data_IF_358215453029
#
_entry.id   IF_358215453029
#
_cell.length_a   1.000
_cell.length_b   1.000
_cell.length_c   1.000
_cell.angle_alpha   90.00
_cell.angle_beta   90.00
_cell.angle_gamma   90.00
#
_symmetry.space_group_name_H-M   'P 1'
#
loop_
_entity.id
_entity.type
_entity.pdbx_description
1 polymer ?
#
# COMPACT_ATOMS: atom_id res chain seq x y z
N UNK A 1 -9.48 0.14 -27.68
CA UNK A 1 -10.99 -0.61 -27.55
C UNK A 1 -10.91 -2.18 -27.69
N UNK A 2 -10.04 -2.65 -26.39
CA UNK A 2 -10.53 -4.36 -26.88
C UNK A 2 -11.71 -4.60 -25.59
N UNK A 3 -12.36 -5.18 -25.57
CA UNK A 3 -13.06 -6.01 -25.06
C UNK A 3 -12.97 -7.23 -24.38
N UNK A 4 -12.84 -7.64 -23.13
CA UNK A 4 -12.60 -9.08 -22.73
C UNK A 4 -13.42 -8.91 -21.30
N UNK A 5 -14.32 -9.49 -21.09
CA UNK A 5 -15.19 -10.10 -19.76
C UNK A 5 -15.20 -8.91 -19.24
N UNK A 6 -16.47 -8.50 -18.98
CA UNK A 6 -17.58 -8.25 -18.17
C UNK A 6 -17.44 -7.62 -16.44
N UNK A 7 -15.75 -6.90 -16.74
CA UNK A 7 -15.56 -6.50 -15.57
C UNK A 7 -14.78 -5.05 -16.59
N UNK A 8 -15.78 -4.40 -15.72
CA UNK A 8 -15.54 -2.70 -16.65
C UNK A 8 -14.25 -2.30 -15.15
N UNK A 9 -13.14 -2.38 -15.76
CA UNK A 9 -11.69 -2.25 -14.78
C UNK A 9 -11.43 -0.82 -15.26
N UNK A 10 -12.48 0.13 -14.00
CA UNK A 10 -12.26 1.88 -14.40
C UNK A 10 -11.05 1.70 -13.49
N UNK A 11 -9.92 1.94 -14.82
CA UNK A 11 -8.45 2.04 -14.13
C UNK A 11 -9.03 3.85 -13.81
N UNK A 12 -8.59 3.81 -12.36
CA UNK A 12 -8.82 4.45 -11.50
C UNK A 12 -7.39 4.74 -10.69
N UNK A 13 -6.89 5.90 -10.88
CA UNK A 13 -5.62 6.32 -9.94
C UNK A 13 -5.31 5.47 -8.47
N UNK A 14 -6.41 5.40 -7.71
CA UNK A 14 -6.59 4.85 -6.77
C UNK A 14 -6.70 2.66 -6.56
N UNK A 15 -7.19 2.76 -7.52
CA UNK A 15 -6.95 1.43 -7.60
C UNK A 15 -5.25 0.97 -7.75
N UNK A 16 -4.54 1.81 -7.88
CA UNK A 16 -3.22 1.90 -8.52
C UNK A 16 -2.06 1.94 -6.74
N UNK A 17 -2.64 3.06 -6.00
CA UNK A 17 -1.97 3.31 -4.71
C UNK A 17 -1.64 2.66 -3.93
N UNK A 18 -1.96 1.29 -3.60
CA UNK A 18 -1.66 0.24 -2.58
C UNK A 18 -0.50 -0.50 -3.39
N UNK A 19 -0.46 -0.79 -4.84
CA UNK A 19 0.54 -1.04 -5.54
C UNK A 19 1.99 0.25 -5.50
N UNK A 20 1.44 0.88 -5.56
CA UNK A 20 2.83 2.01 -5.58
C UNK A 20 3.66 1.97 -4.35
N UNK A 21 2.42 2.04 -3.05
CA UNK A 21 3.15 1.78 -1.94
C UNK A 21 4.19 0.71 -1.50
N UNK A 22 3.59 -0.64 -1.77
CA UNK A 22 4.41 -1.45 -1.91
C UNK A 22 6.15 -1.79 -2.71
N UNK A 23 5.70 -1.31 -4.15
CA UNK A 23 6.77 -1.12 -5.03
C UNK A 23 7.94 -0.11 -4.36
N UNK A 24 7.25 1.24 -3.97
CA UNK A 24 8.14 2.49 -3.59
C UNK A 24 8.68 1.69 -2.25
N UNK A 25 8.29 0.84 -1.15
CA UNK A 25 8.62 0.74 -0.11
C UNK A 25 9.85 -0.51 -0.39
N UNK A 26 9.36 -1.59 -1.80
CA UNK A 26 11.05 -2.48 -1.93
C UNK A 26 11.89 -1.86 -2.61
N UNK A 27 11.29 -0.46 -3.03
CA UNK A 27 12.76 0.35 -3.58
C UNK A 27 13.61 0.58 -3.05
N UNK A 28 13.15 1.23 -1.44
CA UNK A 28 13.61 1.63 -0.64
C UNK A 28 14.14 1.32 0.10
N UNK A 29 13.74 -0.44 0.69
CA UNK A 29 14.50 -1.73 0.86
C UNK A 29 15.69 -1.79 0.47
N UNK A 30 15.43 -1.87 -0.88
CA UNK A 30 16.67 -2.37 -1.71
C UNK A 30 18.11 -1.47 -1.52
N UNK A 31 17.56 -0.02 -1.88
CA UNK A 31 18.50 0.93 -1.74
C UNK A 31 19.05 1.15 -0.04
N UNK A 32 18.32 1.09 0.95
CA UNK A 32 18.91 1.20 2.24
C UNK A 32 19.48 -0.13 2.27
N UNK A 33 19.35 -1.53 1.97
CA UNK A 33 20.60 -2.68 2.09
C UNK A 33 21.56 -2.39 1.45
N UNK A 34 21.29 -1.80 0.29
CA UNK A 34 23.21 -1.61 -0.73
C UNK A 34 23.97 -0.17 0.47
N UNK A 35 23.41 0.71 0.66
CA UNK A 35 24.11 1.89 1.28
C UNK A 35 24.26 1.52 2.74
N UNK A 36 23.87 0.94 3.44
CA UNK A 36 24.16 0.27 5.05
C UNK A 36 25.05 -0.58 4.78
N UNK A 37 25.02 -1.73 3.50
CA UNK A 37 26.42 -2.48 3.64
C UNK A 37 27.10 -1.65 3.08
N UNK A 38 27.54 -0.69 2.34
CA UNK A 38 28.61 0.37 1.85
C UNK A 38 28.88 1.39 3.23
N UNK A 39 28.04 1.81 4.25
CA UNK A 39 28.67 2.57 5.07
C UNK A 39 28.91 1.66 6.50
N UNK A 40 28.29 0.87 6.76
CA UNK A 40 28.06 -0.14 8.05
C UNK A 40 29.39 -1.60 8.03
N UNK A 41 28.54 -2.35 6.89
CA UNK A 41 28.95 -3.52 6.89
C UNK A 41 30.41 -3.73 6.55
N UNK A 42 30.60 -2.76 5.15
CA UNK A 42 31.96 -2.89 4.27
C UNK A 42 32.26 -4.05 3.54
N UNK A 43 31.00 -5.12 3.01
CA UNK A 43 31.37 -6.30 2.54
C UNK A 43 31.51 -6.52 0.69
N UNK A 44 32.55 -6.86 0.79
CA UNK A 44 33.35 -6.52 -0.24
C UNK A 44 32.95 -7.60 -1.71
N UNK A 45 32.26 -8.96 -1.09
CA UNK A 45 31.56 -9.50 -1.96
C UNK A 45 30.44 -9.06 -3.05
N UNK A 46 29.75 -7.72 -1.96
CA UNK A 46 28.45 -6.87 -2.64
C UNK A 46 29.19 -5.80 -3.24
N UNK A 47 30.65 -5.75 -3.12
CA UNK A 47 30.95 -3.89 -3.60
C UNK A 47 31.45 -4.73 -4.84
N UNK A 48 32.38 -5.89 -5.16
CA UNK A 48 32.98 -6.33 -5.98
C UNK A 48 31.71 -6.50 -7.06
N UNK A 49 30.59 -7.01 -7.08
CA UNK A 49 29.44 -6.97 -7.49
C UNK A 49 29.29 -6.36 -8.58
N UNK A 50 29.30 -5.44 -8.12
CA UNK A 50 29.22 -3.45 -8.52
C UNK A 50 27.62 -2.57 -8.16
N UNK A 51 27.26 -3.73 -6.70
CA UNK A 51 26.17 -3.08 -6.39
C UNK A 51 26.48 -2.15 -5.08
N UNK A 52 26.90 -1.05 -6.09
CA UNK A 52 27.71 -0.04 -4.16
C UNK A 52 27.60 1.16 -4.92
N UNK A 53 26.83 2.08 -4.34
CA UNK A 53 26.78 3.93 -4.79
C UNK A 53 28.19 4.11 -3.55
N UNK A 54 29.31 3.57 -3.97
CA UNK A 54 30.98 3.63 -2.86
C UNK A 54 31.42 5.18 -4.03
N UNK A 55 31.36 5.28 -4.96
CA UNK A 55 31.45 6.07 -6.14
C UNK A 55 31.18 7.80 -5.68
N UNK A 56 29.64 7.80 -4.88
CA UNK A 56 28.92 8.93 -4.67
C UNK A 56 29.48 9.72 -3.92
N UNK A 57 30.55 8.97 -3.11
CA UNK A 57 31.18 9.90 -1.55
C UNK A 57 30.62 10.08 -0.88
N UNK A 58 30.59 11.16 -0.24
CA UNK A 58 29.98 11.72 1.10
C UNK A 58 28.21 12.26 0.29
N UNK A 59 27.89 12.05 -1.08
CA UNK A 59 26.30 11.79 -0.96
C UNK A 59 25.52 10.42 -0.41
N UNK A 60 26.44 9.60 -0.11
CA UNK A 60 26.33 8.35 0.24
C UNK A 60 25.08 8.01 1.45
N UNK A 61 25.54 9.53 2.39
CA UNK A 61 24.94 9.48 3.79
C UNK A 61 23.67 10.27 3.73
N UNK A 62 23.25 11.08 2.53
CA UNK A 62 21.69 11.57 2.40
C UNK A 62 21.17 10.58 2.03
N UNK A 63 21.53 9.74 0.93
CA UNK A 63 20.85 8.33 0.41
C UNK A 63 20.55 7.21 1.54
N UNK A 64 21.36 7.47 2.61
CA UNK A 64 20.68 6.35 3.73
C UNK A 64 19.85 7.48 4.64
N UNK A 65 19.66 8.31 4.25
CA UNK A 65 18.62 8.97 5.50
C UNK A 65 17.23 8.85 4.68
N UNK A 66 17.34 9.30 3.62
CA UNK A 66 16.19 9.19 2.42
C UNK A 66 15.73 8.11 2.52
N UNK A 67 16.62 7.13 2.04
CA UNK A 67 16.11 5.39 1.92
C UNK A 67 15.42 5.11 3.77
N UNK A 68 15.79 5.03 4.60
CA UNK A 68 15.59 5.12 5.70
C UNK A 68 14.08 5.75 5.94
N UNK A 69 13.81 7.15 5.70
CA UNK A 69 12.78 7.81 5.98
C UNK A 69 11.44 7.28 5.03
N UNK A 70 11.75 6.67 3.47
CA UNK A 70 11.43 6.48 3.02
C UNK A 70 10.61 5.01 3.16
N UNK A 71 11.47 3.87 3.77
CA UNK A 71 11.29 3.09 4.20
C UNK A 71 10.29 2.94 5.57
N UNK A 72 10.55 4.10 6.66
CA UNK A 72 9.36 4.14 7.72
C UNK A 72 8.37 4.58 7.27
N UNK A 73 8.47 5.46 6.28
CA UNK A 73 6.53 6.05 5.71
C UNK A 73 6.16 5.33 5.19
N UNK A 74 6.73 4.50 3.72
CA UNK A 74 6.08 3.24 3.34
C UNK A 74 5.40 2.14 3.75
N UNK A 75 6.35 1.38 4.55
CA UNK A 75 6.10 0.66 5.81
C UNK A 75 4.86 1.29 6.61
N UNK A 76 4.38 2.43 6.62
CA UNK A 76 3.35 2.60 8.35
C UNK A 76 2.22 3.07 6.91
N UNK A 77 2.18 3.20 6.06
CA UNK A 77 1.47 3.40 4.93
C UNK A 77 0.88 2.20 4.51
N UNK A 78 1.64 1.24 4.17
CA UNK A 78 1.33 -0.27 4.15
C UNK A 78 0.59 -0.93 5.52
N UNK A 79 1.27 -1.06 6.11
CA UNK A 79 0.59 -1.34 7.70
C UNK A 79 -1.01 -0.84 7.71
N UNK A 80 -1.07 0.61 8.03
CA UNK A 80 -2.48 1.92 7.93
C UNK A 80 -3.50 1.09 6.68
N UNK A 81 -2.72 0.62 5.41
CA UNK A 81 -3.57 -0.14 4.85
C UNK A 81 -4.16 -1.02 4.77
N UNK A 82 -3.53 -2.37 5.47
CA UNK A 82 -3.93 -3.38 6.05
C UNK A 82 -4.37 -3.47 7.29
N UNK A 83 -4.98 -2.51 7.84
CA UNK A 83 -5.55 -2.37 9.19
C UNK A 83 -7.03 -1.98 8.55
N UNK A 84 -6.89 -0.76 7.64
CA UNK A 84 -8.21 -0.48 7.02
C UNK A 84 -8.59 -1.05 6.31
N UNK A 85 -8.31 -2.33 5.36
CA UNK A 85 -8.80 -3.22 5.25
C UNK A 85 -9.07 -4.43 6.13
N UNK A 86 -8.78 -4.42 7.02
CA UNK A 86 -8.80 -5.67 7.93
C UNK A 86 -10.18 -5.52 8.19
N UNK A 87 -10.55 -3.86 8.95
CA UNK A 87 -11.92 -2.86 9.83
C UNK A 87 -12.67 -3.41 8.45
N UNK A 88 -12.49 -3.12 7.08
CA UNK A 88 -13.55 -2.77 6.50
C UNK A 88 -14.11 -4.31 6.20
N UNK A 89 -13.51 -5.63 5.96
CA UNK A 89 -13.58 -6.73 5.85
C UNK A 89 -14.37 -7.05 7.17
N UNK A 90 -13.79 -6.92 8.42
CA UNK A 90 -14.37 -7.37 9.61
C UNK A 90 -15.94 -6.84 9.78
N UNK A 91 -16.47 -5.44 9.50
CA UNK A 91 -17.44 -4.93 9.61
C UNK A 91 -18.33 -5.67 8.54
N UNK A 92 -17.96 -5.67 6.87
CA UNK A 92 -19.18 -6.36 6.16
C UNK A 92 -19.66 -7.37 6.44
N UNK A 93 -18.22 -8.48 7.00
CA UNK A 93 -18.68 -9.98 7.33
C UNK A 93 -19.35 -10.31 8.12
N UNK A 94 -19.62 -9.13 9.07
CA UNK A 94 -20.60 -9.54 10.37
C UNK A 94 -21.80 -9.65 9.80
N UNK A 95 -22.57 -10.46 10.78
CA UNK A 95 -23.86 -10.83 10.97
C UNK A 95 -25.06 -9.66 11.28
N UNK A 96 -24.56 -8.52 11.81
CA UNK A 96 -25.31 -7.72 12.23
C UNK A 96 -25.75 -6.28 11.28
N UNK A 97 -26.83 -6.10 10.96
CA UNK A 97 -27.23 -5.10 9.71
C UNK A 97 -27.44 -3.29 11.12
N UNK A 98 -27.68 -4.15 12.14
CA UNK A 98 -27.14 -2.13 13.09
C UNK A 98 -25.94 -1.98 13.17
N UNK A 99 -24.97 -2.94 12.89
CA UNK A 99 -23.31 -2.81 13.47
C UNK A 99 -23.11 -2.49 11.99
N UNK A 100 -23.60 -2.60 10.74
CA UNK A 100 -23.33 -2.06 9.44
C UNK A 100 -23.78 -0.92 9.32
N UNK A 101 -25.28 -0.56 9.58
CA UNK A 101 -25.59 0.63 9.03
C UNK A 101 -24.94 2.06 10.68
N UNK A 102 -24.65 1.60 11.74
CA UNK A 102 -23.64 1.91 12.63
C UNK A 102 -22.52 3.02 11.92
N UNK A 103 -21.63 1.81 11.34
CA UNK A 103 -20.54 2.10 10.81
C UNK A 103 -20.22 2.83 9.50
N UNK A 104 -21.63 2.39 8.74
CA UNK A 104 -22.01 2.90 7.35
C UNK A 104 -21.08 4.05 6.81
N UNK A 105 -20.86 5.00 7.23
CA UNK A 105 -20.10 6.31 6.91
C UNK A 105 -18.25 6.16 7.30
N UNK A 106 -18.11 5.16 8.13
CA UNK A 106 -16.56 5.17 8.05
C UNK A 106 -16.07 4.08 7.44
N UNK A 107 -17.34 3.15 6.65
CA UNK A 107 -17.08 1.82 5.78
C UNK A 107 -16.89 2.88 4.37
N UNK A 108 -17.46 3.90 4.06
CA UNK A 108 -17.75 4.69 2.61
C UNK A 108 -16.40 5.23 2.59
N UNK A 109 -15.88 5.48 4.00
CA UNK A 109 -14.96 6.32 3.98
C UNK A 109 -13.37 6.00 3.98
N UNK A 110 -13.70 4.36 4.47
CA UNK A 110 -12.88 3.45 4.23
C UNK A 110 -12.41 2.91 3.16
N UNK A 111 -13.64 2.48 2.03
CA UNK A 111 -14.31 2.11 0.88
C UNK A 111 -13.44 3.08 -0.26
N UNK A 112 -12.87 4.65 -0.09
CA UNK A 112 -13.28 5.45 -1.10
C UNK A 112 -11.56 5.77 -0.91
N UNK A 113 -11.25 5.51 0.36
CA UNK A 113 -9.27 5.12 0.46
C UNK A 113 -8.63 4.07 0.06
N UNK A 114 -9.67 3.11 0.28
CA UNK A 114 -8.94 1.47 -0.43
C UNK A 114 -9.27 1.35 -2.04
N UNK A 115 -9.86 2.28 -2.34
CA UNK A 115 -9.99 1.88 -4.00
C UNK A 115 -11.57 1.12 -4.16
N UNK A 116 -12.05 1.44 -5.59
CA UNK A 116 -12.98 1.42 -6.38
C UNK A 116 -13.82 -0.16 -6.30
N UNK A 117 -12.04 -1.61 -5.87
CA UNK A 117 -13.19 -2.70 -5.99
C UNK A 117 -14.06 -2.71 -4.13
N UNK A 118 -12.87 -1.96 -3.48
CA UNK A 118 -13.86 -1.87 -1.94
C UNK A 118 -15.11 -1.11 -1.72
N UNK A 119 -15.61 -0.18 -2.61
CA UNK A 119 -16.72 0.24 -3.15
C UNK A 119 -17.34 -0.58 -4.01
N UNK A 120 -17.10 -1.34 -4.39
CA UNK A 120 -18.53 -2.32 -5.13
C UNK A 120 -18.36 -3.25 -3.91
N UNK A 121 -17.65 -4.42 -3.26
CA UNK A 121 -18.11 -4.67 -2.12
C UNK A 121 -18.92 -4.08 -1.04
N UNK A 122 -18.70 -2.46 -1.11
CA UNK A 122 -19.64 -1.87 0.03
C UNK A 122 -21.25 -2.05 -0.66
N UNK A 123 -21.26 -1.58 -2.01
CA UNK A 123 -22.58 -1.32 -2.72
C UNK A 123 -23.40 -2.96 -2.52
N UNK A 124 -22.28 -4.02 -2.79
CA UNK A 124 -22.75 -5.43 -2.59
C UNK A 124 -23.60 -5.82 -0.91
N UNK A 125 -22.68 -5.13 -0.01
CA UNK A 125 -23.53 -5.24 1.21
C UNK A 125 -24.84 -4.52 1.16
N UNK A 126 -24.42 -3.06 0.96
CA UNK A 126 -25.63 -2.13 0.63
C UNK A 126 -26.61 -2.73 0.27
N UNK A 127 -27.31 -3.64 -0.93
CA UNK A 127 -27.60 -4.54 -1.21
C UNK A 127 -28.55 -4.94 -0.27
N UNK A 128 -27.35 -6.05 0.10
CA UNK A 128 -27.90 -7.16 0.80
C UNK A 128 -28.96 -6.80 1.85
N UNK A 129 -28.55 -5.81 2.11
CA UNK A 129 -29.21 -5.38 3.81
C UNK A 129 -30.68 -4.36 3.11
N UNK A 130 -31.07 -4.20 1.90
CA UNK A 130 -31.78 -3.93 1.30
C UNK A 130 -32.22 -1.80 1.87
N UNK A 131 -30.51 -1.81 1.96
CA UNK A 131 -30.57 0.06 2.14
C UNK A 131 -30.45 0.59 1.47
N UNK A 132 -31.84 1.48 1.47
CA UNK A 132 -31.75 2.59 0.19
C UNK A 132 -31.67 3.72 1.13
N UNK A 133 -30.29 4.57 0.51
CA UNK A 133 -29.57 5.53 1.75
C UNK A 133 -28.57 6.24 0.54
#
# INVERSE_FOLDING_TARGET
MIFIYGVSMKFSFRNIQSYIYIIMAAVSIVIFVIVFNDLVIGNQAIIRSGLTFASTGNWMYWIFIVSLLGLIVFIYLYLKFLTDAKKFTDIISGSSKQNFIKNLKDLERIAYKLGPAFEEKLQEAKSRWNFKG
#
